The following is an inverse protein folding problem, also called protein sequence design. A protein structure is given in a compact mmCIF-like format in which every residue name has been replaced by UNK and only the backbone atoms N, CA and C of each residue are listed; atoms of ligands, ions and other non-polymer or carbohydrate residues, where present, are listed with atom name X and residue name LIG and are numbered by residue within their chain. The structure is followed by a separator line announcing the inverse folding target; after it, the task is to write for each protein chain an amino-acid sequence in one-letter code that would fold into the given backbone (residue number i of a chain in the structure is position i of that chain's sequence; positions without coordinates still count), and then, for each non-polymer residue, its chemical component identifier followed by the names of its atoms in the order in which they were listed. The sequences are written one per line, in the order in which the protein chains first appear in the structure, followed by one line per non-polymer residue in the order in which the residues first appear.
data_IF_193831495174
#
_entry.id   IF_193831495174
#
_cell.length_a   1.000
_cell.length_b   1.000
_cell.length_c   1.000
_cell.angle_alpha   90.00
_cell.angle_beta   90.00
_cell.angle_gamma   90.00
#
_symmetry.space_group_name_H-M   'P 1'
#
loop_
_entity.id
_entity.type
_entity.pdbx_description
1 polymer ?
#
# COMPACT_ATOMS: atom_id res chain seq x y z
N UNK A 1 -0.31 -10.40 -0.92
CA UNK A 1 0.88 -9.87 -0.04
C UNK A 1 2.04 -10.10 -1.36
N UNK A 2 3.40 -9.21 -1.59
CA UNK A 2 4.18 -9.19 -2.43
C UNK A 2 5.10 -10.62 -2.34
N UNK A 3 5.73 -11.11 -3.25
CA UNK A 3 6.63 -12.34 -2.78
C UNK A 3 8.15 -12.13 -2.59
N UNK A 4 8.00 -10.94 -1.64
CA UNK A 4 9.58 -10.92 -1.06
C UNK A 4 9.86 -11.95 -0.06
N UNK A 5 11.19 -12.35 0.16
CA UNK A 5 11.50 -13.23 0.95
C UNK A 5 11.48 -13.65 2.08
N UNK A 6 10.92 -12.43 2.93
CA UNK A 6 10.64 -12.60 4.29
C UNK A 6 8.77 -12.37 4.46
N UNK A 7 8.28 -12.65 3.39
CA UNK A 7 6.84 -13.08 3.30
C UNK A 7 6.54 -14.43 3.02
N UNK A 8 7.58 -14.97 2.59
CA UNK A 8 7.72 -16.59 2.59
C UNK A 8 8.55 -17.33 3.27
N UNK A 9 8.72 -16.74 4.37
CA UNK A 9 9.90 -17.12 5.17
C UNK A 9 9.08 -18.31 6.33
N UNK A 10 9.44 -19.72 6.17
CA UNK A 10 8.59 -20.92 7.22
C UNK A 10 8.66 -20.49 8.18
N UNK A 11 9.45 -19.82 8.93
CA UNK A 11 8.63 -19.06 10.64
C UNK A 11 7.98 -18.30 10.73
N UNK A 12 7.49 -17.62 9.40
CA UNK A 12 6.12 -16.43 9.58
C UNK A 12 5.21 -17.44 9.91
N UNK A 13 4.60 -17.66 11.14
CA UNK A 13 3.71 -18.09 11.91
C UNK A 13 2.34 -17.04 11.74
N UNK A 14 1.47 -17.90 10.66
CA UNK A 14 0.12 -16.90 10.30
C UNK A 14 -1.02 -17.88 11.40
N UNK A 15 -2.01 -17.06 11.58
CA UNK A 15 -2.96 -17.50 12.44
C UNK A 15 -4.18 -18.06 11.37
N UNK A 16 -4.58 -19.00 12.41
CA UNK A 16 -5.32 -20.30 11.42
C UNK A 16 -6.36 -19.85 10.52
N UNK A 17 -7.14 -18.47 11.29
CA UNK A 17 -7.94 -17.84 10.17
C UNK A 17 -7.70 -16.59 9.55
N UNK A 18 -6.09 -16.46 8.97
CA UNK A 18 -5.93 -15.96 8.03
C UNK A 18 -5.50 -16.83 6.83
N UNK A 19 -5.55 -16.44 5.61
CA UNK A 19 -5.07 -16.74 4.23
C UNK A 19 -4.27 -15.92 3.98
N UNK A 20 -2.78 -16.70 3.46
CA UNK A 20 -1.58 -15.39 2.62
C UNK A 20 -2.26 -15.96 1.30
N UNK A 21 -3.03 -14.67 0.59
CA UNK A 21 -3.08 -14.71 -1.18
C UNK A 21 -1.64 -14.37 -1.70
N UNK A 22 -0.51 -15.10 -2.14
CA UNK A 22 0.49 -14.35 -2.93
C UNK A 22 0.22 -13.60 -4.16
N UNK A 23 0.58 -12.34 -4.60
CA UNK A 23 0.63 -11.80 -5.60
C UNK A 23 1.97 -11.86 -6.79
N UNK A 24 2.59 -12.28 -7.96
CA UNK A 24 3.34 -12.40 -8.35
C UNK A 24 3.59 -11.28 -9.40
N UNK A 25 5.10 -10.85 -9.57
CA UNK A 25 5.12 -9.71 -9.85
C UNK A 25 4.06 -8.44 -10.43
N UNK A 26 3.61 -8.64 -10.10
CA UNK A 26 2.27 -7.52 -10.58
C UNK A 26 1.97 -5.78 -9.77
N UNK A 27 2.43 -5.10 -9.14
CA UNK A 27 2.45 -4.24 -8.43
C UNK A 27 0.97 -3.48 -9.14
N UNK A 28 0.74 -3.41 -9.63
CA UNK A 28 -0.99 -3.04 -10.45
C UNK A 28 -1.40 -3.96 -9.75
N UNK A 29 -1.61 -4.89 -9.25
CA UNK A 29 -2.33 -5.49 -8.67
C UNK A 29 -2.33 -5.46 -7.07
N UNK A 30 -1.90 -4.58 -6.30
CA UNK A 30 -1.25 -4.39 -4.74
C UNK A 30 -1.93 -3.66 -4.81
N UNK A 31 -3.04 -3.50 -3.87
CA UNK A 31 -3.72 -2.70 -3.39
C UNK A 31 -2.79 -1.44 -2.77
N UNK A 32 -2.05 -2.49 -1.97
CA UNK A 32 -0.72 -1.35 -1.00
C UNK A 32 0.27 -1.07 -1.79
N UNK A 33 0.39 -0.92 -3.36
CA UNK A 33 1.49 -0.37 -4.32
C UNK A 33 0.28 1.15 -4.62
N UNK A 34 -0.77 1.17 -4.95
CA UNK A 34 -1.51 1.96 -5.41
C UNK A 34 -1.93 2.73 -4.12
N UNK A 35 -2.15 2.27 -2.82
CA UNK A 35 -2.36 3.39 -2.19
C UNK A 35 -1.13 4.76 -1.99
N UNK A 36 0.01 3.44 -2.01
CA UNK A 36 1.36 4.04 -1.33
C UNK A 36 1.82 5.26 -3.31
N UNK A 37 1.36 4.90 -4.04
CA UNK A 37 1.65 5.76 -5.18
C UNK A 37 0.63 7.04 -5.10
N UNK A 38 -0.49 6.92 -4.64
CA UNK A 38 -1.74 7.87 -4.03
C UNK A 38 -0.47 8.94 -3.26
N UNK A 39 -0.61 8.11 -1.94
CA UNK A 39 0.02 8.99 -0.89
C UNK A 39 1.41 9.88 -1.34
N UNK A 40 2.09 9.36 -2.45
CA UNK A 40 3.55 10.03 -2.94
C UNK A 40 3.18 11.42 -3.77
N UNK A 41 2.02 11.33 -4.80
CA UNK A 41 1.65 11.89 -5.08
C UNK A 41 0.71 13.06 -4.44
N UNK A 42 0.94 12.66 -3.52
CA UNK A 42 0.09 13.40 -2.57
C UNK A 42 0.70 14.22 -1.47
N UNK A 43 1.52 14.01 -1.44
CA UNK A 43 2.61 14.43 -0.36
C UNK A 43 3.85 14.97 -0.66
N UNK A 44 4.66 14.40 -1.53
CA UNK A 44 5.74 14.83 -2.50
C UNK A 44 6.12 15.21 -3.65
N UNK A 45 4.53 15.39 -4.74
CA UNK A 45 4.63 15.27 -6.25
C UNK A 45 5.57 17.18 -5.91
N UNK A 46 6.45 17.08 -6.50
CA UNK A 46 7.45 18.58 -7.19
C UNK A 46 8.04 19.13 -5.86
N UNK A 47 7.94 18.29 -4.53
CA UNK A 47 8.91 18.72 -3.29
C UNK A 47 9.85 17.73 -2.87
N UNK A 48 11.20 18.25 -2.32
CA UNK A 48 12.15 17.69 -1.41
C UNK A 48 12.11 17.52 -0.43
N UNK A 49 11.69 16.89 0.27
CA UNK A 49 11.62 16.49 1.55
C UNK A 49 13.06 16.38 2.02
N UNK A 50 13.90 17.36 2.84
CA UNK A 50 15.01 17.02 3.68
C UNK A 50 15.29 16.34 4.99
N UNK A 51 14.02 16.05 5.53
CA UNK A 51 14.12 15.84 6.94
C UNK A 51 13.67 14.30 6.63
N UNK A 52 13.35 12.82 7.41
CA UNK A 52 12.83 12.06 7.38
C UNK A 52 11.61 12.52 8.70
N UNK A 53 11.81 13.41 9.53
CA UNK A 53 11.12 13.98 10.47
C UNK A 53 9.60 14.09 9.84
N UNK A 54 9.94 15.32 8.76
CA UNK A 54 9.09 16.00 8.07
C UNK A 54 8.21 14.96 7.24
N UNK A 55 8.98 14.12 6.34
CA UNK A 55 8.06 13.34 5.95
C UNK A 55 7.41 12.18 6.95
N UNK A 56 8.19 11.75 8.00
CA UNK A 56 6.65 11.04 8.63
C UNK A 56 5.51 11.98 9.23
N UNK A 57 5.94 13.29 10.01
CA UNK A 57 5.17 13.87 10.01
C UNK A 57 3.59 13.98 8.79
N UNK A 58 4.42 14.67 7.63
CA UNK A 58 3.22 14.58 6.42
C UNK A 58 2.42 13.53 6.58
N UNK A 59 3.37 12.28 6.28
CA UNK A 59 2.31 11.11 6.38
C UNK A 59 1.33 10.31 7.08
N UNK A 60 1.92 11.02 8.11
CA UNK A 60 0.89 10.79 9.46
C UNK A 60 -0.39 11.22 9.24
N UNK A 61 -0.28 12.89 9.36
CA UNK A 61 -1.37 13.64 8.82
C UNK A 61 -2.18 13.40 7.24
N UNK A 62 -1.21 13.22 6.68
CA UNK A 62 -2.18 12.63 5.11
C UNK A 62 -2.79 11.31 5.79
N UNK A 63 -2.50 10.23 6.06
CA UNK A 63 -3.13 8.85 6.42
C UNK A 63 -4.24 9.01 7.31
N UNK A 64 -4.13 9.88 8.34
CA UNK A 64 -4.87 10.81 9.79
C UNK A 64 -6.51 11.00 8.40
N UNK A 65 -6.11 11.52 7.65
CA UNK A 65 -6.98 12.66 6.77
C UNK A 65 -7.45 11.45 5.94
N UNK A 66 -7.22 10.50 5.41
CA UNK A 66 -8.15 9.52 4.90
C UNK A 66 -9.40 9.06 4.47
N UNK A 67 -10.31 9.86 3.90
CA UNK A 67 -11.30 9.06 3.98
C UNK A 67 -12.00 7.58 3.69
N UNK A 68 -12.87 6.73 4.14
CA UNK A 68 -12.66 5.44 3.66
C UNK A 68 -13.21 5.61 2.16
N UNK A 69 -13.85 6.38 1.82
CA UNK A 69 -14.35 6.15 0.30
C UNK A 69 -12.94 7.17 -0.74
N UNK A 70 -12.47 7.38 -0.44
CA UNK A 70 -11.08 7.72 -1.25
C UNK A 70 -10.14 6.11 -1.37
N UNK A 71 -10.10 5.88 -0.41
CA UNK A 71 -10.04 4.00 -0.24
C UNK A 71 -10.38 2.93 -0.79
N UNK A 72 -11.56 3.41 -1.00
CA UNK A 72 -12.77 2.58 -1.91
C UNK A 72 -12.37 2.55 -3.49
N UNK A 73 -12.13 3.53 -3.48
CA UNK A 73 -12.20 4.34 -5.02
C UNK A 73 -10.70 4.02 -5.64
N UNK A 74 -9.79 3.60 -5.11
CA UNK A 74 -7.94 3.20 -5.48
C UNK A 74 -8.32 1.84 -5.47
N UNK A 75 -8.85 1.32 -4.81
CA UNK A 75 -9.27 -0.37 -5.29
C UNK A 75 -10.34 -0.75 -6.31
N UNK A 76 -11.17 0.30 -7.08
CA UNK A 76 -12.48 -0.26 -7.53
C UNK A 76 -12.07 -0.17 -8.99
N UNK A 77 -10.21 -0.87 -9.33
CA UNK A 77 -10.06 -1.07 -10.93
C UNK A 77 -10.16 -2.18 -11.23
N UNK A 78 -11.74 -2.45 -12.22
CA UNK A 78 -12.55 -3.73 -12.30
C UNK A 78 -11.30 -4.30 -13.51
N UNK A 79 -10.46 -5.38 -13.11
CA UNK A 79 -9.96 -6.19 -14.28
C UNK A 79 -10.75 -7.54 -14.32
N UNK A 80 -11.40 -7.49 -13.68
CA UNK A 80 -12.19 -9.28 -13.79
C UNK A 80 -13.17 -8.63 -14.02
N UNK A 81 -13.51 -8.29 -15.35
CA UNK A 81 -15.01 -8.36 -16.24
C UNK A 81 -14.49 -9.72 -16.94
N UNK A 82 -14.93 -10.60 -16.33
CA UNK A 82 -15.06 -12.18 -17.35
C UNK A 82 -16.18 -12.00 -18.70
#
# INVERSE_FOLDING_TARGET
MACASWNKLKDLKTPKDIEIIYLTYSPEFNPVERLWLYIKQSILRNKVCNAITLLGSALCKFITSLFHYAIKQLYSITYLTY
#
